data_IF_245755251585
#
_entry.id   IF_245755251585
#
_cell.length_a   1.000
_cell.length_b   1.000
_cell.length_c   1.000
_cell.angle_alpha   90.00
_cell.angle_beta   90.00
_cell.angle_gamma   90.00
#
_symmetry.space_group_name_H-M   'P 1'
#
loop_
_entity.id
_entity.type
_entity.pdbx_description
1 polymer ?
#
# COMPACT_ATOMS: atom_id res chain seq x y z
N UNK A 1 25.09 8.79 19.01
CA UNK A 1 23.93 7.73 19.26
C UNK A 1 23.75 7.80 17.93
N UNK A 2 22.18 8.42 17.51
CA UNK A 2 21.54 8.16 16.18
C UNK A 2 22.13 8.31 14.78
N UNK A 3 23.21 8.90 14.93
CA UNK A 3 24.51 9.06 13.66
C UNK A 3 24.92 7.86 13.41
N UNK A 4 25.19 7.32 14.70
CA UNK A 4 25.91 5.93 14.76
C UNK A 4 25.79 4.56 14.48
N UNK A 5 24.49 4.42 15.04
CA UNK A 5 23.37 3.71 14.42
C UNK A 5 23.04 3.78 13.03
N UNK A 6 22.96 4.89 12.40
CA UNK A 6 22.87 5.31 11.09
C UNK A 6 24.12 4.48 10.16
N UNK A 7 25.35 5.13 10.11
CA UNK A 7 26.30 4.84 9.92
C UNK A 7 26.59 3.59 10.06
N UNK A 8 26.12 2.31 11.43
CA UNK A 8 26.47 1.00 11.06
C UNK A 8 25.56 0.18 10.52
N UNK A 9 24.61 0.67 9.98
CA UNK A 9 23.58 -0.17 8.95
C UNK A 9 23.58 0.16 7.33
N UNK A 10 23.96 1.87 7.38
CA UNK A 10 23.73 2.38 6.29
C UNK A 10 23.86 1.58 4.29
N UNK A 11 25.79 0.88 4.81
CA UNK A 11 26.19 -0.61 3.59
C UNK A 11 25.64 -1.94 4.02
N UNK A 12 24.88 -2.18 5.20
CA UNK A 12 23.95 -3.44 5.21
C UNK A 12 22.50 -3.22 5.02
N UNK A 13 21.63 -2.31 5.26
CA UNK A 13 20.31 -2.09 4.92
C UNK A 13 19.91 -1.41 3.86
N UNK A 14 18.74 -2.33 3.54
CA UNK A 14 17.91 -0.87 2.07
C UNK A 14 18.44 0.14 2.03
N UNK A 15 18.76 1.24 1.04
CA UNK A 15 18.56 2.52 0.95
C UNK A 15 17.27 3.27 1.80
N UNK A 16 16.37 2.84 1.45
CA UNK A 16 14.57 2.95 1.93
C UNK A 16 14.38 2.95 3.51
N UNK A 17 15.33 2.10 3.78
CA UNK A 17 15.53 1.73 5.16
C UNK A 17 16.13 2.97 6.12
N UNK A 18 17.19 2.80 5.41
CA UNK A 18 18.53 4.15 5.71
C UNK A 18 17.28 5.78 5.63
N UNK A 19 17.34 5.80 4.85
CA UNK A 19 16.15 6.71 4.40
C UNK A 19 14.92 7.60 5.78
N UNK A 20 14.28 6.61 5.72
CA UNK A 20 13.45 6.45 7.30
C UNK A 20 14.27 6.56 8.61
N UNK A 21 15.47 6.02 8.58
CA UNK A 21 16.16 6.27 10.09
C UNK A 21 16.60 7.65 9.78
N UNK A 22 16.84 8.91 9.12
CA UNK A 22 17.19 9.69 8.78
C UNK A 22 16.46 10.83 8.76
N UNK A 23 15.17 10.26 8.32
CA UNK A 23 14.01 10.92 8.58
C UNK A 23 13.52 11.23 9.74
N UNK A 24 13.38 9.81 10.42
CA UNK A 24 13.13 9.73 12.14
C UNK A 24 14.14 10.61 12.88
N UNK A 25 15.70 10.77 12.88
CA UNK A 25 16.79 11.31 13.20
C UNK A 25 16.34 13.13 13.20
N UNK A 26 16.23 13.46 12.26
CA UNK A 26 15.52 14.83 11.55
C UNK A 26 14.13 15.13 12.75
N UNK A 27 13.03 14.37 12.63
CA UNK A 27 12.20 14.50 13.29
C UNK A 27 12.35 14.50 14.98
N UNK A 28 13.06 13.88 15.39
CA UNK A 28 13.54 14.24 16.83
C UNK A 28 14.44 15.40 17.28
N UNK A 29 15.28 15.84 16.01
CA UNK A 29 15.91 17.04 16.33
C UNK A 29 15.06 17.92 16.17
N UNK A 30 14.17 18.24 15.32
CA UNK A 30 13.18 19.19 15.31
C UNK A 30 12.53 19.53 17.02
N UNK A 31 11.81 17.78 17.66
CA UNK A 31 12.10 18.43 18.75
C UNK A 31 12.27 18.62 20.07
N UNK A 32 13.90 18.12 19.73
CA UNK A 32 15.09 18.49 20.60
C UNK A 32 15.44 20.74 20.65
N UNK A 33 15.09 20.74 19.33
CA UNK A 33 14.68 22.03 19.55
C UNK A 33 14.18 22.72 20.06
N UNK A 34 12.90 22.61 20.06
CA UNK A 34 11.31 23.29 20.47
C UNK A 34 11.31 22.92 22.15
N UNK A 35 12.45 21.70 22.82
CA UNK A 35 12.81 21.72 24.36
C UNK A 35 13.63 22.42 24.58
N UNK A 36 14.50 23.22 23.89
CA UNK A 36 15.37 23.75 24.34
C UNK A 36 16.57 22.48 24.39
N UNK A 37 16.66 21.45 24.51
CA UNK A 37 17.40 20.26 25.43
C UNK A 37 17.35 19.30 24.57
N UNK A 38 18.90 18.87 24.66
CA UNK A 38 18.92 17.36 23.65
C UNK A 38 18.90 15.94 24.74
N UNK A 39 18.46 15.43 23.62
CA UNK A 39 17.88 13.95 24.93
C UNK A 39 19.42 13.32 24.58
N UNK A 40 19.39 12.73 25.97
CA UNK A 40 20.49 11.61 26.53
C UNK A 40 19.56 10.34 26.91
N UNK A 41 20.23 9.16 26.65
CA UNK A 41 19.25 7.46 27.18
C UNK A 41 18.44 7.74 28.30
N UNK A 42 18.89 8.49 29.67
CA UNK A 42 18.33 8.90 30.71
C UNK A 42 16.78 9.61 30.11
N UNK A 43 16.91 10.01 29.27
CA UNK A 43 15.45 10.92 29.19
C UNK A 43 14.29 10.40 28.40
N UNK A 44 14.64 9.23 27.98
CA UNK A 44 14.16 8.07 27.26
C UNK A 44 12.67 7.13 27.87
N UNK A 45 12.10 7.83 28.36
CA UNK A 45 11.03 7.27 29.73
C UNK A 45 9.99 7.71 29.06
N UNK A 46 8.81 7.30 29.78
CA UNK A 46 7.22 7.75 29.99
C UNK A 46 6.62 8.99 29.81
N UNK A 47 7.44 9.90 30.46
CA UNK A 47 7.34 11.17 30.09
C UNK A 47 7.79 11.97 28.65
N UNK A 48 8.67 11.34 28.15
CA UNK A 48 9.34 11.50 26.52
C UNK A 48 8.42 11.21 25.98
N UNK A 49 7.64 9.88 26.18
CA UNK A 49 7.30 9.63 25.27
C UNK A 49 5.59 10.01 25.50
N UNK A 50 5.13 10.35 26.59
CA UNK A 50 3.75 11.38 26.45
C UNK A 50 4.27 12.83 25.61
N UNK A 51 5.11 13.39 26.31
CA UNK A 51 5.44 14.73 25.88
C UNK A 51 5.77 15.03 24.24
N UNK A 52 6.48 13.70 23.83
CA UNK A 52 6.62 13.70 22.16
C UNK A 52 5.23 13.25 21.56
N UNK A 53 4.51 12.93 21.97
CA UNK A 53 3.23 12.03 21.33
C UNK A 53 2.59 13.48 21.36
N UNK A 54 2.24 14.61 22.17
CA UNK A 54 1.67 15.38 22.64
C UNK A 54 2.20 16.79 21.35
N UNK A 55 3.37 16.60 20.99
CA UNK A 55 4.42 17.52 20.41
C UNK A 55 3.82 17.02 18.69
N UNK A 56 3.73 15.63 18.61
CA UNK A 56 3.07 15.15 17.35
C UNK A 56 1.81 15.45 17.18
N UNK A 57 1.16 15.22 17.95
CA UNK A 57 -0.53 15.85 17.52
C UNK A 57 -0.65 17.18 17.62
N UNK A 58 0.07 18.26 18.08
CA UNK A 58 -0.14 19.35 17.83
C UNK A 58 0.34 20.09 16.75
N UNK A 59 1.01 18.88 15.89
CA UNK A 59 1.63 19.23 14.41
C UNK A 59 0.86 18.67 13.66
N UNK A 60 -0.78 18.20 14.31
CA UNK A 60 -1.33 17.38 13.25
C UNK A 60 -0.42 16.05 12.64
N UNK A 61 0.28 15.53 13.15
CA UNK A 61 0.53 14.13 12.70
C UNK A 61 -0.15 12.93 12.59
N UNK A 62 0.04 12.07 12.00
CA UNK A 62 -0.75 10.73 12.19
C UNK A 62 -0.06 9.88 13.12
N UNK A 63 -0.67 9.20 13.98
CA UNK A 63 -0.86 7.95 15.11
C UNK A 63 0.06 7.03 14.45
N UNK A 64 0.16 6.64 13.06
CA UNK A 64 1.19 5.30 12.49
C UNK A 64 2.41 6.43 12.31
N UNK A 65 2.34 7.65 11.96
CA UNK A 65 3.99 8.21 11.84
C UNK A 65 4.91 8.12 12.96
N UNK A 66 4.03 8.61 14.12
CA UNK A 66 4.54 8.78 15.48
C UNK A 66 5.35 7.47 15.94
N UNK A 67 4.01 6.21 15.60
CA UNK A 67 4.55 4.76 15.98
C UNK A 67 6.08 4.81 15.06
N UNK A 68 5.81 5.33 13.83
CA UNK A 68 7.17 4.87 12.98
C UNK A 68 8.46 5.57 13.60
N UNK A 69 8.13 7.13 14.37
CA UNK A 69 9.29 7.28 14.96
C UNK A 69 10.02 6.46 16.33
N UNK A 70 8.51 6.19 17.35
CA UNK A 70 9.02 5.44 18.57
C UNK A 70 9.44 4.31 18.17
N UNK A 71 8.98 3.46 17.31
CA UNK A 71 9.70 2.19 16.11
C UNK A 71 11.03 2.44 16.46
N UNK A 72 11.59 3.45 15.72
CA UNK A 72 13.10 3.80 15.48
C UNK A 72 13.87 4.24 17.06
N UNK A 73 13.01 4.82 17.94
CA UNK A 73 13.70 5.40 18.62
C UNK A 73 13.74 3.87 20.19
N UNK A 74 12.46 3.08 20.01
CA UNK A 74 13.21 1.28 20.88
C UNK A 74 14.00 1.18 19.84
N UNK A 75 14.46 0.61 18.88
CA UNK A 75 15.51 -0.10 18.10
C UNK A 75 16.75 0.50 18.39
N UNK A 76 16.95 2.10 18.24
CA UNK A 76 18.41 2.77 18.78
C UNK A 76 18.44 2.56 20.27
N UNK A 77 17.51 2.80 21.09
CA UNK A 77 17.84 2.18 22.62
C UNK A 77 18.19 0.83 22.99
N UNK A 78 17.70 0.11 22.13
CA UNK A 78 17.95 -1.52 22.73
C UNK A 78 19.61 -1.64 21.89
N UNK A 79 19.53 -0.99 21.00
CA UNK A 79 20.98 -1.63 20.50
C UNK A 79 21.99 -0.85 21.26
N UNK A 80 21.83 0.08 21.71
CA UNK A 80 22.83 1.27 22.51
C UNK A 80 23.08 0.39 24.06
N UNK A 81 21.57 -0.30 24.32
CA UNK A 81 22.44 -1.21 25.74
C UNK A 81 22.74 -2.43 25.85
N UNK A 82 22.57 -3.16 24.34
CA UNK A 82 22.61 -4.53 24.57
C UNK A 82 23.90 -4.77 23.59
N UNK A 83 24.26 -3.74 22.82
CA UNK A 83 25.36 -3.89 21.49
C UNK A 83 26.66 -2.83 22.11
N UNK A 84 25.87 -1.69 22.06
CA UNK A 84 27.00 -0.82 22.23
C UNK A 84 27.24 -0.18 24.52
N UNK A 85 26.51 -0.99 24.91
CA UNK A 85 26.66 -1.33 26.76
C UNK A 85 26.84 0.60 26.83
N UNK A 86 26.16 1.55 26.21
CA UNK A 86 26.27 2.91 26.32
C UNK A 86 25.34 2.90 27.82
N UNK A 87 24.21 2.45 28.24
CA UNK A 87 23.38 1.98 29.21
C UNK A 87 22.37 1.23 29.77
N UNK A 88 21.98 1.33 30.90
CA UNK A 88 21.57 -0.12 31.78
C UNK A 88 20.14 0.27 31.84
N UNK A 89 19.30 1.26 31.48
CA UNK A 89 18.07 1.78 31.68
C UNK A 89 17.20 0.96 30.73
N UNK A 90 15.70 1.13 31.09
CA UNK A 90 14.77 -0.02 30.69
C UNK A 90 13.54 0.72 30.46
N UNK A 91 13.41 1.77 30.83
CA UNK A 91 12.04 2.58 30.34
C UNK A 91 11.24 2.60 29.30
N UNK A 92 11.57 1.86 28.19
CA UNK A 92 11.33 1.67 27.21
C UNK A 92 10.26 0.35 27.75
N UNK A 93 10.26 -0.15 28.41
CA UNK A 93 9.61 -1.63 28.95
C UNK A 93 8.12 -1.20 29.71
N UNK A 94 8.04 0.31 29.95
CA UNK A 94 6.88 0.81 30.42
C UNK A 94 5.70 0.14 29.80
N UNK A 95 4.64 -0.60 30.03
CA UNK A 95 3.38 -1.07 29.52
C UNK A 95 2.74 0.12 28.30
N UNK A 96 2.62 1.30 28.68
CA UNK A 96 2.55 2.25 28.16
C UNK A 96 3.40 3.21 26.44
N UNK A 97 4.77 2.51 26.75
CA UNK A 97 5.61 3.35 26.08
C UNK A 97 5.43 2.16 24.86
N UNK A 98 3.89 2.53 24.12
CA UNK A 98 4.13 1.43 22.67
C UNK A 98 4.35 1.78 21.57
N UNK A 99 4.26 0.89 20.65
CA UNK A 99 4.14 1.30 19.31
C UNK A 99 3.05 1.68 18.94
N UNK A 100 2.64 2.57 18.23
CA UNK A 100 0.81 2.63 17.81
C UNK A 100 1.12 2.38 16.65
N UNK A 101 0.34 1.81 15.82
CA UNK A 101 -0.13 1.40 14.56
C UNK A 101 -2.05 1.20 14.56
N UNK A 102 -2.21 1.98 13.45
CA UNK A 102 -3.55 1.75 13.54
C UNK A 102 -3.96 1.60 12.33
N UNK A 103 -5.38 0.90 11.46
CA UNK A 103 -5.60 0.62 10.66
C UNK A 103 -5.72 1.39 9.78
N UNK A 104 -5.42 1.83 8.08
CA UNK A 104 -5.83 2.88 7.51
C UNK A 104 -7.20 2.77 6.52
N UNK A 105 -7.78 3.76 6.72
CA UNK A 105 -8.43 2.82 5.24
C UNK A 105 -8.02 3.55 3.94
N UNK A 106 -8.97 1.91 2.97
CA UNK A 106 -8.09 2.53 1.61
C UNK A 106 -8.94 1.84 0.79
N UNK A 107 -9.26 1.94 -0.85
CA UNK A 107 -9.44 2.29 -1.75
C UNK A 107 -8.95 1.14 -2.56
N UNK A 108 -10.03 0.42 -3.33
CA UNK A 108 -9.96 -0.47 -4.77
C UNK A 108 -10.58 0.16 -5.29
N UNK A 109 -10.17 -0.33 -6.82
CA UNK A 109 -10.79 0.05 -8.32
C UNK A 109 -11.57 -1.27 -8.49
N UNK A 110 -12.90 -1.58 -8.44
CA UNK A 110 -13.41 -2.30 -9.33
C UNK A 110 -13.44 -2.36 -10.69
N UNK A 111 -14.08 -3.60 -11.14
CA UNK A 111 -13.57 -4.28 -12.88
C UNK A 111 -14.18 -2.84 -13.59
N UNK A 112 -15.43 -2.52 -13.08
CA UNK A 112 -16.11 -1.11 -14.66
C UNK A 112 -14.94 -0.09 -13.85
N UNK A 113 -14.42 0.54 -13.11
CA UNK A 113 -13.20 1.50 -12.84
C UNK A 113 -12.42 0.78 -13.41
N UNK A 114 -11.64 -0.21 -13.24
CA UNK A 114 -10.50 -0.44 -13.90
C UNK A 114 -10.43 -0.39 -15.50
N UNK A 115 -11.80 -0.94 -15.57
CA UNK A 115 -11.74 -0.60 -17.43
C UNK A 115 -12.47 0.59 -18.08
N UNK A 116 -12.72 1.43 -16.78
CA UNK A 116 -12.65 3.26 -17.58
C UNK A 116 -11.48 3.59 -17.36
N UNK A 117 -10.57 3.21 -16.65
CA UNK A 117 -9.25 3.36 -16.60
C UNK A 117 -8.65 2.87 -18.09
N UNK A 118 -8.58 0.97 -18.27
CA UNK A 118 -8.20 1.09 -19.49
C UNK A 118 -8.43 1.70 -20.59
N UNK A 119 -10.51 1.90 -21.19
CA UNK A 119 -10.90 2.46 -22.50
C UNK A 119 -10.37 4.04 -22.25
N UNK A 120 -9.91 4.67 -21.26
CA UNK A 120 -9.51 5.95 -21.41
C UNK A 120 -8.75 6.39 -22.29
N UNK A 121 -9.26 7.42 -23.17
CA UNK A 121 -8.64 8.34 -24.25
C UNK A 121 -7.61 9.18 -23.92
N UNK A 122 -6.44 9.15 -23.62
CA UNK A 122 -5.55 9.66 -23.35
C UNK A 122 -4.96 10.44 -24.35
N UNK A 123 -5.34 11.66 -25.13
CA UNK A 123 -4.68 12.40 -26.64
C UNK A 123 -4.18 13.78 -26.00
N UNK A 124 -3.38 14.29 -27.01
CA UNK A 124 -2.70 15.68 -26.70
C UNK A 124 -3.27 16.43 -26.59
N UNK A 125 -4.63 16.66 -27.12
CA UNK A 125 -5.75 17.48 -27.22
C UNK A 125 -5.97 18.06 -25.91
N UNK A 126 -6.89 16.28 -25.39
CA UNK A 126 -7.42 16.49 -23.95
C UNK A 126 -6.31 16.81 -22.79
N UNK A 127 -5.36 16.55 -23.03
CA UNK A 127 -4.07 17.36 -22.52
C UNK A 127 -4.16 19.11 -22.27
N UNK A 128 -4.22 19.61 -23.40
CA UNK A 128 -4.22 21.02 -23.45
C UNK A 128 -5.15 21.30 -23.40
N UNK A 129 -6.23 20.72 -23.73
CA UNK A 129 -7.61 21.55 -22.60
C UNK A 129 -7.47 21.80 -21.25
N UNK A 130 -7.25 20.37 -20.90
CA UNK A 130 -7.31 19.94 -19.11
C UNK A 130 -5.93 21.17 -18.97
N UNK A 131 -5.02 21.56 -19.30
CA UNK A 131 -3.54 22.12 -19.03
C UNK A 131 -3.83 23.19 -19.99
N UNK A 132 -4.14 24.01 -20.04
CA UNK A 132 -3.77 25.19 -21.64
C UNK A 132 -2.71 25.71 -21.01
N UNK A 133 -1.96 26.07 -20.04
CA UNK A 133 -0.44 26.40 -19.56
C UNK A 133 0.51 26.02 -20.00
N UNK A 134 0.35 24.52 -20.42
CA UNK A 134 1.43 23.93 -20.78
C UNK A 134 2.34 23.98 -21.96
N UNK A 135 3.32 23.93 -22.59
CA UNK A 135 3.93 24.07 -23.89
C UNK A 135 3.72 22.79 -24.36
N UNK A 136 4.14 22.78 -26.18
CA UNK A 136 3.76 21.70 -26.70
C UNK A 136 5.00 20.60 -26.11
N UNK A 137 6.20 20.97 -26.13
CA UNK A 137 6.85 19.84 -25.33
C UNK A 137 6.50 19.36 -23.92
N UNK A 138 6.26 20.38 -23.05
CA UNK A 138 5.56 19.72 -21.39
C UNK A 138 4.15 18.86 -22.27
N UNK A 139 3.39 18.95 -22.96
CA UNK A 139 2.13 18.59 -22.99
C UNK A 139 2.81 16.95 -23.70
N UNK A 140 3.94 16.69 -24.54
CA UNK A 140 4.11 15.72 -24.76
C UNK A 140 4.92 14.73 -23.98
N UNK A 141 5.65 15.08 -23.28
CA UNK A 141 6.16 14.73 -22.07
C UNK A 141 4.96 14.27 -20.80
N UNK A 142 4.08 15.13 -20.68
CA UNK A 142 2.94 14.48 -20.00
C UNK A 142 1.82 14.12 -20.41
N UNK A 143 2.22 13.28 -21.81
CA UNK A 143 1.40 12.50 -22.56
C UNK A 143 1.70 10.83 -22.66
N UNK A 144 2.80 11.14 -22.64
CA UNK A 144 3.80 9.84 -22.71
C UNK A 144 3.75 9.13 -21.28
N UNK A 145 4.04 10.40 -19.97
CA UNK A 145 4.23 9.70 -18.70
C UNK A 145 2.52 9.41 -18.42
N UNK A 146 1.59 9.74 -18.81
CA UNK A 146 0.38 9.28 -18.33
C UNK A 146 -0.44 8.31 -19.09
N UNK A 147 0.68 7.63 -20.40
CA UNK A 147 0.15 6.22 -20.93
C UNK A 147 0.83 5.70 -20.16
N UNK A 148 2.36 5.49 -19.89
CA UNK A 148 3.22 4.34 -19.34
C UNK A 148 2.52 4.10 -17.67
N UNK A 149 2.06 5.81 -16.78
CA UNK A 149 1.98 4.89 -15.77
C UNK A 149 0.08 4.19 -15.65
N UNK A 150 -0.58 4.61 -16.82
CA UNK A 150 -2.16 3.91 -17.15
C UNK A 150 -1.58 2.23 -17.29
N UNK A 151 -0.76 2.23 -18.22
CA UNK A 151 -0.30 0.68 -18.51
C UNK A 151 0.07 0.33 -17.56
N UNK A 152 1.14 0.57 -16.59
CA UNK A 152 1.53 -0.16 -15.45
C UNK A 152 1.29 -0.51 -14.49
N UNK A 153 0.36 0.98 -13.54
CA UNK A 153 -0.81 0.26 -12.66
C UNK A 153 -1.98 -0.57 -13.28
N UNK A 154 -2.33 -0.85 -14.58
CA UNK A 154 -3.47 -2.00 -15.02
C UNK A 154 -2.63 -3.06 -14.94
N UNK A 155 -1.27 -3.02 -15.41
CA UNK A 155 -0.07 -4.75 -15.18
C UNK A 155 -0.35 -4.79 -13.86
N UNK A 156 -0.20 -4.13 -12.72
CA UNK A 156 -0.37 -4.12 -11.17
C UNK A 156 -1.67 -4.73 -10.50
N UNK A 157 -2.77 -3.90 -10.99
CA UNK A 157 -4.50 -4.43 -11.17
C UNK A 157 -5.32 -5.42 -11.52
N UNK A 158 -3.84 -6.83 -12.94
CA UNK A 158 -4.45 -7.38 -13.14
C UNK A 158 -3.68 -8.70 -12.61
N UNK A 159 -2.30 -8.75 -11.97
CA UNK A 159 -1.68 -9.42 -11.71
C UNK A 159 -1.15 -9.26 -9.97
N UNK A 160 -1.83 -8.38 -9.51
CA UNK A 160 -1.91 -8.30 -7.75
C UNK A 160 -0.15 -8.08 -7.00
N UNK A 161 0.54 -7.60 -8.49
CA UNK A 161 2.07 -7.63 -7.40
C UNK A 161 2.33 -6.10 -7.64
N UNK A 162 3.05 -6.01 -6.33
CA UNK A 162 3.90 -4.79 -5.88
C UNK A 162 4.19 -3.88 -6.91
N UNK A 163 4.45 -2.58 -6.90
CA UNK A 163 5.34 -1.64 -7.36
C UNK A 163 6.32 -2.13 -7.72
N UNK A 164 7.00 -2.28 -6.57
CA UNK A 164 8.69 -3.19 -7.31
C UNK A 164 8.28 -3.76 -7.88
N UNK A 165 7.86 -4.87 -8.09
CA UNK A 165 7.48 -5.91 -8.90
C UNK A 165 7.13 -6.11 -10.32
N UNK A 166 6.11 -5.36 -10.62
CA UNK A 166 4.99 -4.99 -11.96
C UNK A 166 6.01 -4.06 -12.20
N UNK A 167 6.99 -3.36 -11.74
CA UNK A 167 7.73 -2.36 -12.49
C UNK A 167 9.06 -2.64 -12.98
N UNK A 168 9.56 -4.04 -12.93
CA UNK A 168 10.60 -5.03 -12.98
C UNK A 168 10.31 -5.84 -13.93
N UNK A 169 8.71 -5.99 -14.48
CA UNK A 169 8.25 -7.34 -15.71
C UNK A 169 9.53 -6.63 -16.88
N UNK A 170 10.04 -7.83 -17.53
CA UNK A 170 10.23 -7.55 -19.32
C UNK A 170 10.08 -8.42 -19.44
N UNK A 171 10.02 -8.49 -20.82
CA UNK A 171 9.85 -9.30 -22.03
C UNK A 171 10.02 -10.94 -21.75
N UNK A 172 11.35 -11.23 -21.40
CA UNK A 172 11.71 -12.32 -20.35
C UNK A 172 10.91 -12.78 -19.45
N UNK A 173 10.34 -12.35 -18.79
CA UNK A 173 9.50 -12.94 -17.42
C UNK A 173 7.72 -13.08 -18.41
N UNK A 174 7.70 -12.90 -19.41
CA UNK A 174 6.24 -13.45 -20.50
C UNK A 174 6.58 -14.55 -20.84
N UNK A 175 5.66 -15.10 -20.75
CA UNK A 175 5.58 -16.31 -22.37
C UNK A 175 3.55 -16.60 -22.83
N UNK A 176 3.70 -17.27 -23.44
CA UNK A 176 2.12 -17.21 -23.90
C UNK A 176 0.99 -17.14 -22.98
N UNK A 177 1.53 -17.76 -21.83
CA UNK A 177 0.40 -17.86 -20.48
C UNK A 177 0.59 -17.85 -19.17
N UNK A 178 2.03 -16.96 -19.09
CA UNK A 178 1.93 -16.29 -17.75
C UNK A 178 3.42 -15.62 -17.30
N UNK A 179 3.13 -14.71 -16.14
CA UNK A 179 4.08 -13.65 -16.15
C UNK A 179 4.46 -14.46 -14.96
N UNK A 180 6.53 -14.92 -15.09
CA UNK A 180 7.06 -15.35 -14.37
C UNK A 180 8.06 -14.35 -13.27
N UNK A 181 8.12 -14.33 -12.34
CA UNK A 181 8.81 -13.27 -11.68
C UNK A 181 9.14 -13.57 -9.88
N UNK A 182 10.53 -13.88 -9.73
CA UNK A 182 10.58 -13.53 -8.28
C UNK A 182 10.46 -11.88 -7.95
N UNK A 183 10.01 -12.05 -6.42
CA UNK A 183 9.74 -10.73 -6.00
C UNK A 183 10.49 -10.55 -5.32
N UNK A 184 10.38 -8.61 -5.10
CA UNK A 184 11.71 -8.25 -4.25
C UNK A 184 11.72 -8.17 -3.02
N UNK A 185 10.51 -8.47 -2.00
CA UNK A 185 10.46 -8.02 -0.97
C UNK A 185 10.31 -9.72 0.13
N UNK A 186 9.95 -10.45 -0.74
CA UNK A 186 9.19 -11.78 -0.69
C UNK A 186 10.27 -12.91 -0.85
N UNK A 187 11.37 -12.87 -1.62
CA UNK A 187 11.92 -13.62 -2.31
C UNK A 187 11.77 -15.18 -3.12
N UNK A 188 10.12 -14.89 -3.13
CA UNK A 188 9.32 -15.67 -3.53
C UNK A 188 9.01 -15.33 -5.17
N UNK A 189 9.30 -16.75 -5.37
CA UNK A 189 9.06 -17.21 -7.13
C UNK A 189 7.33 -17.08 -7.44
N UNK A 190 6.76 -16.26 -8.34
CA UNK A 190 5.20 -16.49 -8.70
C UNK A 190 5.35 -17.25 -10.32
N UNK A 191 4.07 -16.87 -9.92
CA UNK A 191 3.55 -18.04 -11.55
C UNK A 191 2.16 -16.97 -11.45
N UNK A 192 1.92 -15.99 -12.68
CA UNK A 192 0.69 -15.53 -12.89
C UNK A 192 0.22 -15.96 -13.98
N UNK A 193 -1.07 -16.13 -14.45
CA UNK A 193 -1.87 -16.21 -15.34
C UNK A 193 -1.67 -14.87 -15.88
N UNK A 194 -1.50 -14.70 -17.79
CA UNK A 194 -1.41 -13.45 -18.62
C UNK A 194 -2.84 -12.89 -18.53
N UNK A 195 -3.51 -11.92 -17.92
CA UNK A 195 -5.00 -11.34 -18.16
C UNK A 195 -4.50 -11.23 -19.35
N UNK A 196 -5.81 -11.15 -20.39
CA UNK A 196 -6.04 -10.38 -21.48
C UNK A 196 -5.46 -9.00 -21.83
N UNK A 197 -6.30 -8.36 -20.99
CA UNK A 197 -5.35 -6.72 -20.98
C UNK A 197 -3.86 -6.62 -20.51
N UNK A 198 -3.44 -7.03 -19.75
CA UNK A 198 -1.96 -7.52 -19.81
C UNK A 198 -1.46 -7.75 -21.18
N UNK A 199 -1.67 -8.93 -21.64
CA UNK A 199 -1.38 -9.09 -22.97
C UNK A 199 -1.21 -8.23 -24.13
N UNK A 200 -2.34 -7.95 -24.09
CA UNK A 200 -2.40 -6.50 -25.18
C UNK A 200 -1.57 -5.51 -24.63
N UNK A 201 -1.31 -4.65 -23.55
CA UNK A 201 -0.42 -3.48 -22.74
C UNK A 201 0.79 -4.29 -23.35
N UNK A 202 1.25 -5.49 -22.65
CA UNK A 202 3.10 -5.40 -22.96
C UNK A 202 3.66 -5.86 -24.27
N UNK A 203 2.60 -5.87 -25.17
CA UNK A 203 2.37 -5.95 -26.46
C UNK A 203 2.83 -4.82 -27.26
N UNK A 204 2.35 -3.70 -26.73
CA UNK A 204 2.17 -1.79 -27.05
C UNK A 204 3.47 -1.05 -26.27
N UNK A 205 4.06 -1.65 -25.16
CA UNK A 205 4.61 -0.68 -24.28
C UNK A 205 6.07 -1.09 -24.03
N UNK A 206 6.97 -0.08 -24.25
CA UNK A 206 8.15 -0.73 -23.88
C UNK A 206 8.61 -0.31 -22.08
N UNK A 207 8.86 -1.95 -21.79
CA UNK A 207 8.72 -2.50 -20.89
C UNK A 207 9.90 -2.49 -19.99
N UNK A 208 11.15 -2.07 -20.63
CA UNK A 208 12.44 -1.11 -20.22
C UNK A 208 12.33 0.28 -19.25
N UNK A 209 11.24 1.07 -19.81
CA UNK A 209 11.01 2.63 -19.60
C UNK A 209 10.64 2.27 -17.90
N UNK A 210 11.34 2.59 -16.94
CA UNK A 210 11.31 3.39 -15.92
C UNK A 210 10.31 4.46 -15.21
N UNK A 211 9.45 4.24 -14.24
CA UNK A 211 8.85 5.34 -13.46
C UNK A 211 9.26 5.70 -12.19
N UNK A 212 9.21 6.74 -11.22
CA UNK A 212 9.40 6.56 -9.76
C UNK A 212 7.99 6.85 -9.44
N UNK A 213 8.03 5.53 -8.29
CA UNK A 213 6.85 5.49 -7.55
C UNK A 213 6.10 6.69 -7.04
N UNK A 214 6.64 7.95 -6.91
CA UNK A 214 6.21 9.33 -7.19
C UNK A 214 5.72 9.89 -7.96
N UNK A 215 6.35 9.68 -9.09
CA UNK A 215 5.16 10.70 -10.72
C UNK A 215 4.42 9.46 -10.89
N UNK A 216 4.24 8.16 -10.20
CA UNK A 216 3.38 6.69 -10.30
C UNK A 216 2.45 7.76 -9.92
N UNK A 217 2.45 7.53 -8.65
CA UNK A 217 1.20 8.38 -7.67
C UNK A 217 0.95 9.28 -7.86
N UNK A 218 1.59 10.56 -8.56
CA UNK A 218 0.52 11.97 -8.83
C UNK A 218 0.35 11.45 -10.35
N UNK A 219 0.42 10.82 -10.81
CA UNK A 219 -0.53 10.36 -11.98
C UNK A 219 -2.05 9.89 -12.19
N UNK A 220 -1.79 8.44 -11.74
CA UNK A 220 -2.61 7.56 -11.66
C UNK A 220 -3.95 8.33 -11.06
N UNK A 221 -3.69 9.31 -10.03
CA UNK A 221 -4.61 9.93 -9.64
C UNK A 221 -5.55 10.73 -10.51
N UNK A 222 -5.01 10.92 -11.21
CA UNK A 222 -4.43 12.44 -12.62
C UNK A 222 -5.84 11.25 -13.58
N UNK A 223 -4.85 10.37 -13.90
CA UNK A 223 -5.75 9.59 -15.16
C UNK A 223 -6.98 8.51 -14.36
N UNK A 224 -7.31 8.53 -13.49
CA UNK A 224 -8.67 8.23 -12.41
C UNK A 224 -9.46 9.07 -12.18
N UNK A 225 -8.85 10.29 -12.39
CA UNK A 225 -9.91 11.73 -12.48
C UNK A 225 -10.26 11.87 -13.86
N UNK A 226 -9.69 11.95 -14.41
CA UNK A 226 -9.87 11.56 -16.41
C UNK A 226 -11.10 10.67 -16.66
N UNK A 227 -10.85 9.29 -15.98
CA UNK A 227 -11.48 8.44 -15.80
C UNK A 227 -13.27 8.50 -15.37
N UNK A 228 -13.50 9.35 -14.74
CA UNK A 228 -14.81 10.10 -14.19
C UNK A 228 -14.72 9.12 -12.79
N UNK A 229 -13.52 8.74 -12.16
CA UNK A 229 -13.65 8.19 -10.74
C UNK A 229 -13.62 8.91 -9.92
N UNK A 230 -14.46 9.76 -9.59
CA UNK A 230 -14.94 11.50 -8.97
C UNK A 230 -16.12 11.31 -7.57
N UNK A 231 -16.44 9.50 -7.48
CA UNK A 231 -17.60 9.98 -6.67
C UNK A 231 -16.77 9.95 -4.83
N UNK A 232 -17.37 10.42 -3.86
CA UNK A 232 -16.77 10.79 -2.91
C UNK A 232 -16.96 9.61 -1.80
N UNK A 233 -15.57 9.66 -1.29
CA UNK A 233 -15.51 7.92 -0.07
C UNK A 233 -15.00 8.94 1.32
N UNK A 234 -15.61 7.88 2.05
CA UNK A 234 -15.30 8.76 3.54
C UNK A 234 -14.31 7.46 3.86
N UNK A 235 -13.09 8.58 4.41
CA UNK A 235 -11.82 7.98 5.17
C UNK A 235 -11.69 8.14 6.50
N UNK A 236 -11.37 7.06 7.30
CA UNK A 236 -11.12 7.66 8.70
C UNK A 236 -9.28 8.10 8.75
N UNK A 237 -9.14 9.01 9.21
CA UNK A 237 -7.58 9.50 9.69
C UNK A 237 -7.67 9.25 11.02
N UNK A 238 -6.51 8.80 11.82
CA UNK A 238 -5.95 8.65 12.93
C UNK A 238 -5.07 9.66 13.18
N UNK A 239 -5.36 10.67 14.03
CA UNK A 239 -4.71 11.80 14.54
C UNK A 239 -4.89 11.81 15.56
N UNK A 240 -3.94 12.66 16.79
CA UNK A 240 -3.97 12.48 18.35
C UNK A 240 -4.99 11.52 18.71
N UNK A 241 -4.76 10.54 18.89
CA UNK A 241 -5.63 9.35 19.23
C UNK A 241 -6.82 9.49 19.04
N UNK A 242 -7.86 10.06 18.27
CA UNK A 242 -8.94 10.63 17.69
C UNK A 242 -8.97 10.27 16.05
N UNK A 243 -10.50 9.68 15.99
CA UNK A 243 -10.76 9.17 13.96
C UNK A 243 -11.25 10.29 13.90
N UNK A 244 -10.79 11.23 12.89
CA UNK A 244 -11.58 12.18 11.93
C UNK A 244 -11.88 11.59 10.70
N UNK A 245 -13.03 11.49 10.29
CA UNK A 245 -13.54 11.20 9.00
C UNK A 245 -13.48 12.34 8.10
N UNK A 246 -12.92 12.10 6.74
CA UNK A 246 -13.09 12.99 5.69
C UNK A 246 -13.52 12.31 4.39
N UNK A 247 -14.29 13.32 3.49
CA UNK A 247 -14.77 13.20 2.30
C UNK A 247 -13.81 13.28 1.37
N UNK A 248 -13.25 12.80 0.71
CA UNK A 248 -12.41 13.31 -0.34
C UNK A 248 -12.87 12.63 -1.76
N UNK A 249 -12.45 12.84 -3.25
CA UNK A 249 -12.70 12.02 -4.00
C UNK A 249 -12.03 10.97 -4.53
N UNK A 250 -12.73 9.32 -4.76
CA UNK A 250 -11.42 8.28 -4.95
C UNK A 250 -11.03 8.43 -5.48
N UNK A 251 -10.66 9.13 -6.72
CA UNK A 251 -8.98 9.67 -7.14
C UNK A 251 -8.42 9.76 -6.19
N UNK A 252 -8.85 11.07 -5.46
CA UNK A 252 -7.20 11.52 -4.68
C UNK A 252 -6.73 10.32 -3.28
N UNK A 253 -7.81 9.19 -3.28
CA UNK A 253 -7.03 8.11 -2.78
C UNK A 253 -6.36 6.91 -2.96
N UNK A 254 -6.33 7.09 -4.48
CA UNK A 254 -5.78 6.02 -4.98
C UNK A 254 -4.40 6.20 -4.91
N UNK A 255 -3.54 5.02 -4.80
CA UNK A 255 -1.90 5.00 -4.91
C UNK A 255 -1.45 3.91 -5.79
N UNK A 256 -0.35 3.59 -6.36
CA UNK A 256 0.12 2.24 -6.65
C UNK A 256 -0.43 0.96 -5.86
N UNK A 257 -0.52 1.16 -4.65
CA UNK A 257 -1.13 -0.05 -4.21
C UNK A 257 -2.29 -0.02 -4.20
N UNK A 258 -3.02 0.62 -4.60
CA UNK A 258 -4.61 0.26 -5.18
C UNK A 258 -4.58 -0.51 -6.24
N UNK A 259 -3.45 -0.62 -6.69
CA UNK A 259 -3.58 -1.79 -7.85
C UNK A 259 -3.74 -3.16 -7.28
N UNK A 260 -2.38 -3.23 -6.17
CA UNK A 260 -2.84 -4.76 -5.54
C UNK A 260 -4.24 -5.06 -5.10
N UNK A 261 -4.64 -3.86 -4.05
CA UNK A 261 -6.16 -4.25 -3.40
C UNK A 261 -6.72 -4.46 -4.18
N UNK A 262 -7.04 -3.62 -5.35
CA UNK A 262 -7.85 -3.59 -6.55
C UNK A 262 -8.07 -5.41 -7.22
N UNK A 263 -6.74 -6.14 -7.13
CA UNK A 263 -6.53 -7.34 -7.82
C UNK A 263 -7.16 -8.43 -6.61
N UNK A 264 -6.76 -7.94 -5.62
CA UNK A 264 -6.88 -9.02 -4.38
C UNK A 264 -8.45 -9.10 -4.08
N UNK A 265 -9.10 -7.67 -4.17
CA UNK A 265 -10.68 -7.78 -4.11
C UNK A 265 -11.75 -8.53 -5.10
N UNK A 266 -10.95 -7.98 -6.46
CA UNK A 266 -11.76 -8.00 -7.51
C UNK A 266 -11.66 -9.73 -7.28
N UNK A 267 -10.97 -10.42 -7.55
CA UNK A 267 -10.40 -12.02 -7.60
C UNK A 267 -11.22 -12.40 -6.78
N UNK A 268 -11.09 -11.97 -5.23
CA UNK A 268 -11.61 -12.25 -4.38
C UNK A 268 -13.13 -12.71 -4.45
N UNK A 269 -13.79 -11.66 -4.94
CA UNK A 269 -14.88 -11.40 -5.49
C UNK A 269 -15.80 -12.36 -6.68
N UNK A 270 -14.32 -12.76 -7.70
CA UNK A 270 -14.56 -13.72 -8.29
C UNK A 270 -14.43 -15.26 -8.38
N UNK A 271 -14.50 -15.52 -6.87
CA UNK A 271 -14.55 -16.98 -6.50
C UNK A 271 -13.01 -17.40 -6.53
N UNK A 272 -12.05 -16.81 -6.62
CA UNK A 272 -10.88 -17.30 -6.66
C UNK A 272 -10.49 -17.43 -4.84
N UNK A 273 -9.60 -18.66 -4.74
CA UNK A 273 -9.18 -18.86 -3.45
C UNK A 273 -8.85 -18.18 -2.82
N UNK A 274 -9.03 -17.93 -1.77
CA UNK A 274 -7.65 -16.69 -0.53
C UNK A 274 -6.08 -17.48 -1.06
N UNK A 275 -6.07 -19.08 -0.92
CA UNK A 275 -4.97 -19.97 -0.94
C UNK A 275 -4.50 -19.62 -2.37
N UNK A 276 -4.73 -19.82 -3.41
CA UNK A 276 -4.56 -18.84 -4.84
C UNK A 276 -4.00 -17.94 -4.83
N UNK A 277 -4.66 -16.81 -4.19
CA UNK A 277 -4.58 -15.59 -4.06
C UNK A 277 -2.62 -14.76 -3.78
N UNK A 278 -3.41 -15.62 -2.38
CA UNK A 278 -1.75 -15.56 -1.50
C UNK A 278 -0.46 -16.17 -2.21
N UNK A 279 -0.59 -17.17 -3.17
CA UNK A 279 0.48 -17.76 -4.06
C UNK A 279 0.96 -17.08 -5.23
N UNK A 280 0.02 -16.22 -5.80
CA UNK A 280 0.37 -15.41 -6.96
C UNK A 280 0.73 -14.20 -6.76
N UNK A 281 0.22 -13.71 -5.49
CA UNK A 281 0.93 -12.44 -4.65
C UNK A 281 2.32 -12.31 -4.20
N UNK A 282 2.32 -13.80 -3.38
CA UNK A 282 3.36 -13.86 -3.03
C UNK A 282 3.58 -13.57 -1.00
N UNK A 283 2.02 -13.86 -1.04
CA UNK A 283 2.05 -13.74 1.10
C UNK A 283 2.27 -14.80 1.35
N UNK A 284 2.96 -15.03 2.64
CA UNK A 284 3.68 -15.83 3.39
C UNK A 284 2.47 -16.28 4.64
N UNK A 285 1.68 -15.04 5.05
CA UNK A 285 0.83 -14.80 5.94
C UNK A 285 -0.54 -14.27 5.55
N UNK A 286 -1.81 -14.76 5.81
CA UNK A 286 -3.17 -14.81 5.42
C UNK A 286 -3.90 -13.47 5.86
N UNK A 287 -3.27 -13.25 7.65
CA UNK A 287 -3.58 -11.97 7.98
C UNK A 287 -2.88 -10.66 7.39
N UNK A 288 -1.39 -10.66 6.51
CA UNK A 288 -1.26 -9.88 5.89
C UNK A 288 -1.56 -9.98 4.35
N UNK A 289 -2.26 -10.74 3.94
CA UNK A 289 -3.36 -10.35 2.72
C UNK A 289 -4.46 -10.16 2.57
N UNK A 290 -5.04 -10.22 3.80
CA UNK A 290 -6.71 -10.12 4.27
C UNK A 290 -6.90 -8.29 3.93
N UNK A 291 -5.68 -8.06 4.57
CA UNK A 291 -5.58 -6.38 4.37
C UNK A 291 -6.21 -5.83 2.83
N UNK A 292 -5.54 -7.01 1.52
CA UNK A 292 -5.97 -6.03 0.72
C UNK A 292 -7.19 -6.37 0.47
N UNK A 293 -8.11 -7.54 0.77
CA UNK A 293 -9.46 -7.45 0.42
C UNK A 293 -10.35 -6.14 0.78
N UNK A 294 -11.31 -5.53 0.37
CA UNK A 294 -11.67 -4.53 0.82
C UNK A 294 -13.56 -4.83 0.30
N UNK A 295 -13.81 -6.11 0.80
CA UNK A 295 -15.37 -6.44 0.48
C UNK A 295 -16.05 -5.81 2.03
N UNK A 296 -17.26 -5.48 1.52
CA UNK A 296 -17.85 -5.05 2.74
C UNK A 296 -18.62 -5.77 3.54
N UNK A 297 -19.20 -6.03 4.60
CA UNK A 297 -20.03 -7.12 5.30
C UNK A 297 -21.40 -6.94 4.48
N UNK A 298 -21.79 -5.71 3.59
CA UNK A 298 -23.34 -6.28 2.94
C UNK A 298 -22.80 -6.98 1.55
N UNK A 299 -21.79 -6.37 0.85
CA UNK A 299 -21.09 -6.85 -0.13
C UNK A 299 -20.96 -8.59 -0.30
N UNK A 300 -20.29 -8.99 0.78
CA UNK A 300 -20.10 -10.52 1.22
C UNK A 300 -21.32 -11.05 1.45
N UNK A 301 -22.37 -10.32 1.96
CA UNK A 301 -23.61 -10.60 2.46
C UNK A 301 -24.24 -11.25 0.49
N UNK A 302 -24.41 -10.38 0.30
CA UNK A 302 -24.67 -9.82 -1.41
C UNK A 302 -23.93 -11.35 -2.42
N UNK A 303 -22.48 -11.44 -2.52
CA UNK A 303 -21.95 -12.27 -2.69
C UNK A 303 -22.52 -13.68 -2.52
N UNK A 304 -22.86 -14.47 -1.20
CA UNK A 304 -23.32 -15.79 -0.64
C UNK A 304 -24.80 -15.72 -1.06
N UNK A 305 -25.44 -14.72 -1.25
CA UNK A 305 -27.11 -15.17 -1.42
C UNK A 305 -27.24 -16.22 -2.42
N UNK A 306 -26.43 -16.08 -3.48
CA UNK A 306 -26.63 -16.67 -4.49
C UNK A 306 -25.70 -18.07 -4.82
N UNK A 307 -25.17 -17.94 -3.17
CA UNK A 307 -24.66 -19.82 -3.39
C UNK A 307 -25.07 -20.55 -3.31
N UNK A 308 -24.97 -22.20 -4.01
CA UNK A 308 -25.88 -23.15 -3.43
C UNK A 308 -26.06 -23.54 -2.27
N UNK A 309 -25.30 -23.55 -1.53
CA UNK A 309 -25.27 -23.78 0.26
C UNK A 309 -26.58 -23.15 0.75
N UNK A 310 -27.00 -21.49 -0.02
CA UNK A 310 -28.27 -21.12 0.88
C UNK A 310 -29.58 -20.76 -0.44
N UNK A 311 -28.98 -21.35 -1.55
CA UNK A 311 -30.27 -21.47 -2.20
C UNK A 311 -31.39 -22.56 -2.30
N UNK A 312 -30.36 -24.10 -2.61
CA UNK A 312 -30.94 -25.29 -1.75
C UNK A 312 -31.28 -25.64 -1.13
N UNK A 313 -32.65 -26.06 -0.84
CA UNK A 313 -33.31 -26.90 -0.26
C UNK A 313 -32.19 -28.50 0.57
N UNK A 314 -31.47 -29.11 1.18
CA UNK A 314 -30.77 -29.74 1.26
C UNK A 314 -31.96 -30.96 1.20
N UNK A 315 -31.88 -31.62 -0.13
CA UNK A 315 -32.80 -33.10 -0.24
C UNK A 315 -32.29 -34.24 0.87
N UNK A 316 -32.60 -34.11 1.81
CA UNK A 316 -32.79 -35.34 3.22
C UNK A 316 -33.97 -35.52 2.51
N UNK A 317 -34.21 -36.57 1.79
CA UNK A 317 -35.61 -37.75 1.37
C UNK A 317 -35.76 -37.87 2.98
N UNK A 318 -36.97 -38.11 3.75
CA UNK A 318 -37.43 -38.40 5.12
C UNK A 318 -37.24 -39.84 4.62
N UNK A 319 -36.51 -40.36 5.74
CA UNK A 319 -36.03 -42.27 5.64
C UNK A 319 -37.56 -42.55 5.48
N UNK A 320 -37.72 -43.53 4.26
CA UNK A 320 -39.00 -44.50 4.69
C UNK A 320 -38.67 -44.99 6.16
N UNK A 321 -40.10 -45.53 6.63
CA UNK A 321 -40.00 -45.73 7.87
C UNK A 321 -40.44 -47.66 7.49
N UNK A 322 -39.41 -48.26 7.92
CA UNK A 322 -39.53 -49.63 7.38
C UNK A 322 -41.21 -50.41 7.73
N UNK A 323 -41.65 -51.26 6.85
CA UNK A 323 -42.95 -51.49 6.76
C UNK A 323 -42.23 -52.68 7.54
N UNK A 324 -43.17 -52.62 8.83
CA UNK A 324 -43.41 -53.73 9.73
C UNK A 324 -44.26 -55.00 8.77
#
# INVERSE_FOLDING_TARGET
MIQTYINRYDKVRNPKTIQKYITAKNKLTEYEKTQNKKLKFKDINIDFYNNLQTWFYSQQYTDNYFGTIIKFVKQVYIEARFVDKLHSFEDIKHKDFITVSKDSDNVYLNEDELNAVYLLDITKERIKTEYPNLTAGQIRKKYNSLIIVRDRFLIGAYTGLRVSDFSRIKEMNIDENYIRIMTDKGEASVIIPLHPIVKEITARIDLNISISDQKMNKHIKEIARLAGITKKVLLNKHIGGKVSQIYIEKCDAISTHTARRSFATNAYKAGIPIIALMKLTGHKKESNFMKYIKVSIEENAEMLKSHPFFTEKSNAEPNAEPNS
#
